data_IF_036098288334
#
_entry.id   IF_036098288334
#
_cell.length_a   1.000
_cell.length_b   1.000
_cell.length_c   1.000
_cell.angle_alpha   90.00
_cell.angle_beta   90.00
_cell.angle_gamma   90.00
#
_symmetry.space_group_name_H-M   'P 1'
#
loop_
_entity.id
_entity.type
_entity.pdbx_description
1 polymer ?
#
# COMPACT_ATOMS: atom_id res chain seq x y z
N UNK A 1 4.94 1.54 1.09
CA UNK A 1 4.60 1.88 -0.44
C UNK A 1 5.94 2.34 -0.85
N UNK A 2 5.51 2.30 -2.26
CA UNK A 2 6.83 2.66 -3.23
C UNK A 2 7.76 3.56 -2.71
N UNK A 3 7.50 4.87 -2.75
CA UNK A 3 8.15 5.76 -2.13
C UNK A 3 9.08 5.79 -1.18
N UNK A 4 8.44 5.08 -0.31
CA UNK A 4 9.22 4.38 1.22
C UNK A 4 10.20 3.32 0.59
N UNK A 5 10.15 2.60 0.24
CA UNK A 5 11.25 1.82 -0.35
C UNK A 5 12.21 2.56 -1.38
N UNK A 6 12.36 3.67 -1.27
CA UNK A 6 13.71 4.28 -2.48
C UNK A 6 13.17 3.96 -3.70
N UNK A 7 11.90 4.39 -3.94
CA UNK A 7 11.69 4.38 -5.31
C UNK A 7 10.64 5.33 -5.94
N UNK A 8 11.23 5.83 -6.59
CA UNK A 8 10.63 7.32 -6.92
C UNK A 8 9.20 7.13 -7.90
N UNK A 9 7.95 7.67 -6.99
CA UNK A 9 6.56 7.07 -7.99
C UNK A 9 5.53 8.57 -7.93
N UNK A 10 5.13 8.97 -9.04
CA UNK A 10 4.18 9.62 -8.99
C UNK A 10 2.64 9.16 -9.05
N UNK A 11 1.64 10.04 -8.68
CA UNK A 11 0.42 9.14 -9.10
C UNK A 11 -0.24 9.79 -10.31
N UNK A 12 -0.58 9.90 -11.49
CA UNK A 12 -1.10 10.46 -12.43
C UNK A 12 -2.73 10.59 -12.44
N UNK A 13 -3.32 11.67 -12.86
CA UNK A 13 -4.71 11.18 -13.58
C UNK A 13 -5.22 11.14 -11.72
N UNK A 14 -4.83 11.23 -10.87
CA UNK A 14 -5.64 11.15 -9.41
C UNK A 14 -6.70 11.80 -9.19
N UNK A 15 -7.06 12.74 -10.01
CA UNK A 15 -8.66 13.32 -9.75
C UNK A 15 -10.00 12.98 -11.15
N UNK A 16 -9.02 12.34 -11.54
CA UNK A 16 -9.34 12.45 -13.55
C UNK A 16 -11.07 11.17 -13.46
N UNK A 17 -10.89 11.12 -11.90
CA UNK A 17 -12.65 10.09 -12.24
C UNK A 17 -13.45 11.20 -11.74
N UNK A 18 -13.47 12.21 -12.02
CA UNK A 18 -14.87 12.95 -11.92
C UNK A 18 -15.22 13.41 -13.29
N UNK A 19 -14.40 12.98 -14.25
CA UNK A 19 -14.61 13.25 -15.74
C UNK A 19 -15.31 11.63 -16.00
N UNK A 20 -15.60 11.17 -15.30
CA UNK A 20 -16.91 10.01 -15.40
C UNK A 20 -18.07 10.03 -16.33
N UNK A 21 -18.68 9.38 -17.27
CA UNK A 21 -19.27 9.98 -17.58
C UNK A 21 -19.23 10.36 -19.57
N UNK A 22 -18.85 11.58 -19.49
CA UNK A 22 -18.35 12.22 -19.98
C UNK A 22 -16.62 11.32 -21.00
N UNK A 23 -15.83 10.61 -20.52
CA UNK A 23 -14.60 10.28 -21.39
C UNK A 23 -14.37 8.94 -20.89
N UNK A 24 -13.75 8.03 -21.53
CA UNK A 24 -13.52 6.56 -21.51
C UNK A 24 -13.19 6.22 -20.01
N UNK A 25 -13.72 5.09 -19.91
CA UNK A 25 -13.73 4.60 -18.03
C UNK A 25 -12.03 4.61 -18.09
N UNK A 26 -11.77 3.92 -18.98
CA UNK A 26 -9.87 3.19 -18.62
C UNK A 26 -9.12 4.42 -19.29
N UNK A 27 -9.00 5.91 -19.43
CA UNK A 27 -8.66 7.27 -19.11
C UNK A 27 -8.69 7.94 -18.06
N UNK A 28 -10.00 7.57 -17.03
CA UNK A 28 -10.05 8.07 -16.06
C UNK A 28 -9.59 7.35 -14.82
N UNK A 29 -8.89 6.23 -14.22
CA UNK A 29 -8.14 5.79 -13.24
C UNK A 29 -6.85 5.89 -13.60
N UNK A 30 -6.64 6.25 -11.72
CA UNK A 30 -5.68 6.43 -11.54
C UNK A 30 -4.44 5.60 -11.86
N UNK A 31 -3.12 6.51 -12.55
CA UNK A 31 -2.01 5.84 -12.84
C UNK A 31 -0.32 5.43 -11.76
N UNK A 32 -0.27 4.86 -11.21
CA UNK A 32 1.24 5.37 -10.93
C UNK A 32 2.21 4.97 -11.73
N UNK A 33 3.35 5.91 -11.91
CA UNK A 33 4.19 6.88 -13.10
C UNK A 33 5.64 6.21 -12.52
N UNK A 34 6.40 5.51 -12.32
CA UNK A 34 8.08 5.06 -11.80
C UNK A 34 8.77 6.28 -12.63
N UNK A 35 10.02 7.00 -12.03
CA UNK A 35 10.04 7.88 -12.61
C UNK A 35 11.46 7.64 -13.62
N UNK A 36 11.88 6.23 -12.97
CA UNK A 36 13.00 5.62 -14.15
C UNK A 36 13.06 4.38 -14.15
N UNK A 37 12.90 4.13 -15.80
CA UNK A 37 12.72 2.94 -16.05
C UNK A 37 13.43 1.52 -15.60
N UNK A 38 14.74 1.86 -15.08
CA UNK A 38 15.47 1.37 -14.66
C UNK A 38 14.97 0.38 -13.04
N UNK A 39 14.43 1.39 -12.59
CA UNK A 39 13.23 0.71 -11.21
C UNK A 39 12.00 0.37 -11.44
N UNK A 40 11.38 -0.05 -12.95
CA UNK A 40 10.09 -0.40 -12.84
C UNK A 40 9.86 -1.45 -12.69
N UNK A 41 11.00 -2.63 -13.12
CA UNK A 41 10.87 -4.02 -12.48
C UNK A 41 10.99 -4.40 -10.92
N UNK A 42 11.52 -3.83 -10.16
CA UNK A 42 11.48 -3.63 -8.74
C UNK A 42 10.28 -2.90 -8.53
N UNK A 43 9.92 -1.93 -9.18
CA UNK A 43 8.57 -1.54 -9.17
C UNK A 43 7.42 -2.48 -8.62
N UNK A 44 7.17 -3.38 -9.67
CA UNK A 44 6.18 -4.33 -9.58
C UNK A 44 6.69 -4.88 -8.45
N UNK A 45 7.32 -5.75 -8.36
CA UNK A 45 7.77 -6.47 -7.48
C UNK A 45 6.99 -6.12 -5.95
N UNK A 46 7.33 -4.76 -5.47
CA UNK A 46 7.37 -4.39 -4.28
C UNK A 46 5.29 -3.91 -4.44
N UNK A 47 4.99 -3.35 -5.47
CA UNK A 47 3.71 -3.42 -5.82
C UNK A 47 3.06 -4.62 -5.60
N UNK A 48 3.51 -5.72 -6.01
CA UNK A 48 2.61 -7.18 -5.54
C UNK A 48 2.92 -7.57 -4.05
N UNK A 49 3.54 -7.14 -3.86
CA UNK A 49 4.19 -7.24 -1.89
C UNK A 49 3.09 -6.54 -1.34
N UNK A 50 2.74 -4.99 -2.07
CA UNK A 50 1.89 -4.42 -1.10
C UNK A 50 0.83 -4.64 -1.27
N UNK A 51 0.15 -5.30 -2.32
CA UNK A 51 -0.83 -5.98 -2.66
C UNK A 51 -1.55 -7.41 -1.52
N UNK A 52 -0.39 -8.32 -1.86
CA UNK A 52 -0.42 -9.17 -0.75
C UNK A 52 0.02 -9.08 0.59
N UNK A 53 -0.30 -8.06 1.41
CA UNK A 53 0.82 -8.12 2.68
C UNK A 53 0.80 -9.82 3.31
N UNK A 54 1.52 -9.95 4.10
CA UNK A 54 1.27 -11.07 5.31
C UNK A 54 0.28 -10.80 6.05
N UNK A 55 -0.24 -12.17 6.35
CA UNK A 55 -1.45 -11.71 7.29
C UNK A 55 -1.24 -12.39 8.51
N UNK A 56 -0.82 -12.00 9.59
CA UNK A 56 -0.84 -12.67 10.60
C UNK A 56 -1.58 -12.48 11.96
N UNK A 57 -2.24 -13.79 13.28
CA UNK A 57 -3.21 -13.96 14.23
C UNK A 57 -2.52 -12.94 15.34
N UNK A 58 -2.18 -12.13 16.31
CA UNK A 58 -1.86 -11.91 17.60
C UNK A 58 -1.95 -11.05 18.14
N UNK A 59 -1.96 -11.55 19.42
CA UNK A 59 -2.42 -10.84 21.08
C UNK A 59 -1.68 -9.52 21.43
N UNK A 60 -2.43 -8.23 21.50
CA UNK A 60 -1.37 -7.18 21.95
C UNK A 60 -1.02 -7.42 23.76
N UNK A 61 0.45 -6.97 23.73
CA UNK A 61 0.82 -7.36 25.09
C UNK A 61 0.65 -6.27 26.33
N UNK A 62 0.05 -5.27 25.67
CA UNK A 62 -0.11 -4.23 26.56
C UNK A 62 -2.03 -4.09 26.84
N UNK A 63 -2.35 -4.61 25.54
CA UNK A 63 -4.28 -4.53 26.17
C UNK A 63 -4.62 -5.60 25.55
N UNK A 64 -4.13 -6.92 24.99
CA UNK A 64 -4.69 -8.22 24.98
C UNK A 64 -5.79 -7.98 24.00
N UNK A 65 -5.91 -7.32 23.19
CA UNK A 65 -6.73 -7.22 22.42
C UNK A 65 -6.63 -8.19 20.89
N UNK A 66 -7.01 -9.14 20.29
CA UNK A 66 -6.82 -9.86 19.12
C UNK A 66 -6.31 -9.06 17.71
N UNK A 67 -4.99 -9.22 17.43
CA UNK A 67 -5.38 -8.59 16.00
C UNK A 67 -4.95 -9.54 14.67
N UNK A 68 -5.82 -9.04 13.75
CA UNK A 68 -5.69 -10.01 12.91
C UNK A 68 -5.53 -9.52 11.59
N UNK A 69 -4.51 -9.29 10.92
CA UNK A 69 -4.16 -8.55 9.56
C UNK A 69 -3.16 -8.48 9.03
N UNK A 70 -2.19 -7.73 8.26
CA UNK A 70 -0.94 -7.40 8.28
C UNK A 70 -0.53 -6.09 9.07
N UNK A 71 -1.23 -5.92 10.06
CA UNK A 71 -0.87 -5.00 11.09
C UNK A 71 0.79 -5.30 11.95
N UNK A 72 1.33 -4.77 12.34
CA UNK A 72 2.61 -4.49 12.99
C UNK A 72 2.56 -3.30 14.12
N UNK A 73 1.54 -3.01 14.41
CA UNK A 73 0.86 -2.19 15.43
C UNK A 73 -0.92 -2.50 16.16
N UNK A 74 -0.92 -2.48 17.07
CA UNK A 74 -2.42 -2.57 17.86
C UNK A 74 -2.98 -1.51 17.57
N UNK A 75 -4.56 -1.87 16.87
CA UNK A 75 -5.59 -0.59 16.48
C UNK A 75 -5.91 -0.02 17.75
N UNK A 76 -6.33 -0.77 18.98
CA UNK A 76 -6.89 -0.42 19.91
C UNK A 76 -5.71 0.76 20.99
N UNK A 77 -3.78 0.08 21.22
CA UNK A 77 -3.64 1.11 21.82
C UNK A 77 -1.99 1.75 20.92
N UNK A 78 -2.23 1.25 19.94
CA UNK A 78 -0.69 1.61 19.54
C UNK A 78 0.44 0.92 19.78
N UNK A 79 0.66 -0.46 20.52
CA UNK A 79 1.59 -1.08 21.00
C UNK A 79 2.08 -1.56 19.61
N UNK A 80 3.62 -1.99 19.23
CA UNK A 80 4.03 -2.57 18.73
C UNK A 80 3.96 -3.54 18.74
N UNK A 81 3.47 -4.85 17.24
CA UNK A 81 3.83 -6.24 17.41
C UNK A 81 5.01 -6.81 18.13
N UNK A 82 4.66 -7.66 19.11
CA UNK A 82 6.56 -8.54 19.65
C UNK A 82 6.54 -8.77 18.01
N UNK A 83 8.32 -8.76 18.07
CA UNK A 83 8.88 -9.04 17.22
C UNK A 83 9.57 -10.57 17.85
N UNK A 84 9.82 -11.73 17.37
CA UNK A 84 9.69 -13.10 17.73
C UNK A 84 11.45 -13.12 17.72
#
# INVERSE_FOLDING_TARGET
>A
MLTQTGIPTTVQRAFASSLSGGVPPSETLPELWVDDEADHALAVVRLDELQHPRRQLWACPQCHEVIDGPFEQCWNCGAAMPSA
#
